data_IF_527589514201
#
_entry.id   IF_527589514201
#
_cell.length_a   1.000
_cell.length_b   1.000
_cell.length_c   1.000
_cell.angle_alpha   90.00
_cell.angle_beta   90.00
_cell.angle_gamma   90.00
#
_symmetry.space_group_name_H-M   'P 1'
#
loop_
_entity.id
_entity.type
_entity.pdbx_description
1 polymer ?
#
# COMPACT_ATOMS: atom_id res chain seq x y z
N UNK A 1 7.68 -10.87 -7.99
CA UNK A 1 6.88 -10.17 -8.77
C UNK A 1 7.17 -10.23 -9.95
N UNK A 2 6.57 -10.18 -11.68
CA UNK A 2 6.60 -10.42 -12.85
C UNK A 2 7.15 -9.27 -13.24
N UNK A 3 8.15 -9.45 -14.24
CA UNK A 3 8.27 -7.82 -14.84
C UNK A 3 7.75 -7.47 -16.01
N UNK A 4 7.10 -6.31 -16.22
CA UNK A 4 6.32 -5.77 -17.66
C UNK A 4 5.43 -4.94 -17.08
N UNK A 5 4.69 -3.99 -17.66
CA UNK A 5 3.64 -3.12 -17.57
C UNK A 5 2.81 -3.42 -16.26
N UNK A 6 2.55 -2.67 -15.33
CA UNK A 6 1.87 -2.55 -14.09
C UNK A 6 0.50 -1.74 -14.41
N UNK A 7 -0.87 -1.97 -14.26
CA UNK A 7 -1.91 -1.37 -14.14
C UNK A 7 -2.18 -0.69 -13.36
N UNK A 8 -1.93 0.74 -12.84
CA UNK A 8 -2.77 1.36 -11.53
C UNK A 8 -4.32 2.16 -11.84
N UNK A 9 -5.40 1.77 -12.15
CA UNK A 9 -6.38 2.76 -12.56
C UNK A 9 -7.09 2.70 -11.85
N UNK A 10 -8.09 4.03 -11.59
CA UNK A 10 -9.02 4.00 -10.59
C UNK A 10 -10.70 2.98 -11.38
N UNK A 11 -11.66 2.76 -10.20
CA UNK A 11 -12.78 2.49 -9.92
C UNK A 11 -13.09 2.24 -11.57
N UNK A 12 -13.57 3.72 -12.21
CA UNK A 12 -14.19 3.85 -13.62
C UNK A 12 -13.39 3.35 -14.56
N UNK A 13 -12.18 3.38 -14.46
CA UNK A 13 -11.32 2.50 -15.31
C UNK A 13 -10.98 0.98 -15.03
N UNK A 14 -11.17 0.17 -14.15
CA UNK A 14 -11.21 -1.05 -13.90
C UNK A 14 -11.56 -2.16 -15.14
N UNK A 15 -12.35 -1.53 -16.03
CA UNK A 15 -12.84 -2.20 -16.84
C UNK A 15 -11.61 -2.34 -18.40
N UNK A 16 -11.16 -1.19 -18.35
CA UNK A 16 -9.92 -0.73 -19.33
C UNK A 16 -8.88 -1.63 -19.10
N UNK A 17 -8.49 -1.88 -17.55
CA UNK A 17 -7.17 -2.45 -17.21
C UNK A 17 -7.65 -3.92 -17.36
N UNK A 18 -9.10 -4.59 -17.34
CA UNK A 18 -9.75 -5.78 -18.04
C UNK A 18 -9.06 -5.84 -19.49
N UNK A 19 -9.29 -5.09 -20.12
CA UNK A 19 -9.01 -5.00 -21.68
C UNK A 19 -7.95 -4.96 -22.47
N UNK A 20 -7.28 -4.35 -21.63
CA UNK A 20 -5.80 -4.31 -21.99
C UNK A 20 -5.09 -5.74 -21.00
N UNK A 21 -5.57 -6.49 -19.96
CA UNK A 21 -4.85 -7.45 -20.16
C UNK A 21 -5.35 -9.02 -21.06
N UNK A 22 -6.44 -8.62 -21.33
CA UNK A 22 -6.95 -9.61 -22.18
C UNK A 22 -6.47 -9.44 -23.80
N UNK A 23 -5.71 -8.59 -24.09
CA UNK A 23 -4.79 -8.07 -24.57
C UNK A 23 -3.45 -8.24 -25.00
N UNK A 24 -3.05 -8.91 -23.91
CA UNK A 24 -1.86 -9.43 -23.33
C UNK A 24 -0.89 -8.18 -23.14
N UNK A 25 -1.76 -7.36 -22.64
CA UNK A 25 -0.90 -5.75 -22.57
C UNK A 25 -1.00 -5.64 -20.80
N UNK A 26 0.29 -6.24 -20.35
CA UNK A 26 0.41 -5.84 -19.10
C UNK A 26 0.62 -7.17 -17.91
N UNK A 27 1.74 -7.16 -17.16
CA UNK A 27 1.46 -8.34 -15.78
C UNK A 27 1.04 -8.67 -14.96
N UNK A 28 0.03 -7.30 -14.54
CA UNK A 28 -0.52 -6.98 -13.13
C UNK A 28 -1.06 -5.51 -13.07
N UNK A 29 -2.19 -5.59 -11.78
CA UNK A 29 -2.84 -4.56 -11.75
C UNK A 29 -2.65 -3.92 -10.13
N UNK A 30 -2.54 -2.81 -9.94
CA UNK A 30 -2.35 -2.34 -8.36
C UNK A 30 -3.80 -1.72 -8.45
N UNK A 31 -4.95 -2.60 -7.51
CA UNK A 31 -5.88 -1.98 -6.88
C UNK A 31 -5.83 -0.21 -5.22
N UNK A 32 -6.83 0.22 -5.36
CA UNK A 32 -6.71 1.46 -4.59
C UNK A 32 -7.97 1.90 -4.02
N UNK A 33 -7.87 1.61 -2.72
CA UNK A 33 -9.64 1.97 -2.11
C UNK A 33 -10.34 3.65 -2.30
N UNK A 34 -8.65 4.53 -3.18
CA UNK A 34 -8.95 6.06 -3.54
C UNK A 34 -10.52 5.93 -4.02
N UNK A 35 -10.40 5.03 -4.97
CA UNK A 35 -12.18 4.68 -5.89
C UNK A 35 -12.81 3.69 -5.81
N UNK A 36 -12.23 2.46 -5.41
CA UNK A 36 -12.86 1.14 -6.01
C UNK A 36 -12.72 0.49 -4.18
N UNK A 37 -14.52 0.27 -4.06
CA UNK A 37 -14.72 -0.18 -2.29
C UNK A 37 -14.27 -1.77 -2.65
N UNK A 38 -14.37 -2.18 -1.61
CA UNK A 38 -13.42 -3.34 -1.06
C UNK A 38 -14.16 -4.98 -1.80
N UNK A 39 -15.38 -4.36 -1.84
CA UNK A 39 -16.36 -5.59 -2.44
C UNK A 39 -16.17 -5.81 -3.89
N UNK A 40 -15.64 -4.37 -4.62
CA UNK A 40 -15.66 -4.76 -5.99
C UNK A 40 -13.95 -5.10 -6.42
N UNK A 41 -13.36 -4.76 -5.59
CA UNK A 41 -11.20 -4.90 -5.46
C UNK A 41 -11.25 -6.44 -5.32
N UNK A 42 -12.45 -6.91 -4.70
CA UNK A 42 -12.51 -8.41 -4.48
C UNK A 42 -12.51 -9.40 -6.04
N UNK A 43 -14.14 -8.28 -6.63
CA UNK A 43 -14.38 -9.13 -7.46
C UNK A 43 -13.51 -9.04 -8.58
N UNK A 44 -13.36 -7.99 -9.18
CA UNK A 44 -11.93 -7.66 -10.11
C UNK A 44 -10.62 -8.28 -9.80
N UNK A 45 -10.46 -8.77 -8.52
CA UNK A 45 -9.00 -9.43 -8.67
C UNK A 45 -9.40 -10.92 -8.63
N UNK A 46 -10.16 -11.55 -8.36
CA UNK A 46 -10.61 -12.41 -9.74
C UNK A 46 -10.71 -12.39 -10.95
N UNK A 47 -11.10 -11.43 -11.40
CA UNK A 47 -11.79 -11.40 -13.18
C UNK A 47 -10.01 -11.26 -13.24
N UNK A 48 -8.69 -10.35 -12.53
CA UNK A 48 -7.31 -10.27 -13.31
C UNK A 48 -6.48 -11.37 -13.03
N UNK A 49 -6.50 -12.39 -12.18
CA UNK A 49 -6.44 -13.48 -11.90
C UNK A 49 -6.79 -14.84 -12.91
N UNK A 50 -8.04 -14.78 -13.05
CA UNK A 50 -8.17 -15.75 -14.59
C UNK A 50 -7.84 -15.28 -15.55
N UNK A 51 -7.54 -13.72 -15.92
CA UNK A 51 -6.43 -13.62 -16.71
C UNK A 51 -5.16 -13.46 -17.00
N UNK A 52 -4.42 -14.73 -15.89
CA UNK A 52 -3.21 -15.12 -15.37
C UNK A 52 -2.28 -13.50 -14.93
N UNK A 53 -3.22 -12.32 -14.48
CA UNK A 53 -2.52 -11.21 -13.94
C UNK A 53 -2.21 -11.51 -12.51
N UNK A 54 -1.09 -10.23 -11.96
CA UNK A 54 -0.92 -10.32 -10.40
C UNK A 54 -1.91 -8.87 -10.03
N UNK A 55 -2.21 -9.38 -8.62
CA UNK A 55 -2.77 -8.08 -8.03
C UNK A 55 -1.99 -7.57 -7.05
N UNK A 56 -1.85 -6.19 -6.54
CA UNK A 56 -1.36 -5.79 -5.74
C UNK A 56 -2.76 -4.44 -4.51
N UNK A 57 -2.55 -4.21 -3.69
CA UNK A 57 -3.51 -3.54 -3.41
C UNK A 57 -2.66 -2.09 -3.29
N UNK A 58 -2.69 -0.54 -3.12
CA UNK A 58 -1.99 0.13 -2.09
C UNK A 58 -3.09 0.89 -2.09
N UNK A 59 -3.54 0.98 -0.27
CA UNK A 59 -4.46 1.63 0.54
C UNK A 59 -4.14 2.83 0.49
N UNK A 60 -3.27 3.60 -0.27
CA UNK A 60 -3.39 5.35 -0.34
C UNK A 60 -3.05 5.78 1.45
N UNK A 61 -2.34 5.17 1.77
CA UNK A 61 -2.34 5.90 3.65
C UNK A 61 -1.25 6.87 3.89
N UNK A 62 -0.73 7.12 2.37
CA UNK A 62 -0.19 8.81 2.24
C UNK A 62 -0.63 10.08 3.06
N UNK A 63 -2.24 9.96 2.85
CA UNK A 63 -3.06 11.04 3.15
C UNK A 63 -4.10 10.42 4.27
N UNK A 64 -4.31 10.11 5.67
CA UNK A 64 -4.57 9.35 6.30
C UNK A 64 -5.81 9.91 6.66
N UNK A 65 -5.88 11.04 6.52
CA UNK A 65 -7.02 12.29 7.08
C UNK A 65 -8.24 12.43 5.70
N UNK A 66 -8.02 11.85 4.69
CA UNK A 66 -8.66 11.57 2.94
C UNK A 66 -9.91 10.76 3.82
N UNK A 67 -10.99 11.16 3.43
CA UNK A 67 -12.31 9.96 3.64
C UNK A 67 -13.06 10.26 2.35
N UNK A 68 -13.77 9.08 2.00
CA UNK A 68 -14.96 9.05 1.11
C UNK A 68 -15.17 7.74 1.40
N UNK A 69 -16.82 7.61 0.57
CA UNK A 69 -17.78 6.89 0.75
C UNK A 69 -17.08 5.09 0.48
N UNK A 70 -15.75 5.10 -0.15
CA UNK A 70 -15.16 4.40 -1.29
C UNK A 70 -14.02 3.60 0.33
N UNK A 71 -13.75 4.25 0.79
CA UNK A 71 -12.47 3.90 1.69
C UNK A 71 -13.30 3.39 3.12
N UNK A 72 -14.85 3.90 3.41
CA UNK A 72 -14.85 3.09 4.75
C UNK A 72 -15.94 2.13 4.25
N UNK A 73 -15.29 0.92 3.29
CA UNK A 73 -15.44 -0.52 2.92
C UNK A 73 -14.49 -0.75 3.12
N UNK A 74 -13.24 -0.71 3.32
CA UNK A 74 -12.15 -1.44 3.98
C UNK A 74 -11.99 -1.24 5.46
N UNK A 75 -11.85 -2.30 6.04
CA UNK A 75 -11.21 -2.41 7.62
C UNK A 75 -10.49 -1.50 8.47
N UNK A 76 -9.26 -1.18 7.10
CA UNK A 76 -7.69 -0.83 8.34
C UNK A 76 -8.29 0.88 7.76
N UNK A 77 -9.61 1.26 7.17
CA UNK A 77 -10.07 2.37 7.14
C UNK A 77 -10.18 3.21 8.48
N UNK A 78 -10.67 2.83 9.47
CA UNK A 78 -10.49 3.06 11.25
C UNK A 78 -9.22 3.45 12.04
N UNK A 79 -7.98 3.15 11.10
CA UNK A 79 -6.49 3.54 11.15
C UNK A 79 -6.12 4.91 10.58
N UNK A 80 -6.93 5.47 9.35
CA UNK A 80 -7.04 6.31 8.90
C UNK A 80 -7.55 7.80 9.33
N UNK A 81 -6.53 8.30 10.84
CA UNK A 81 -6.73 9.16 11.17
C UNK A 81 -5.99 10.23 11.75
N UNK A 82 -5.95 11.34 11.63
CA UNK A 82 -4.52 12.70 11.76
C UNK A 82 -3.27 12.30 11.77
N UNK A 83 -2.25 12.72 11.97
CA UNK A 83 -1.05 12.16 11.64
C UNK A 83 -0.64 11.97 12.91
N UNK A 84 -1.14 13.03 14.30
CA UNK A 84 -0.55 12.99 15.38
C UNK A 84 -1.03 11.88 15.93
N UNK A 85 -2.66 11.96 15.96
CA UNK A 85 -2.86 10.75 16.64
C UNK A 85 -1.94 9.41 16.36
N UNK A 86 -1.42 9.32 15.21
CA UNK A 86 -1.35 8.13 14.69
C UNK A 86 0.11 7.80 14.76
N UNK A 87 0.81 8.98 15.23
CA UNK A 87 2.23 8.48 15.99
C UNK A 87 2.06 7.82 17.25
N UNK A 88 1.04 8.25 17.85
CA UNK A 88 0.52 8.06 19.09
C UNK A 88 -0.17 6.13 19.34
N UNK A 89 0.33 5.08 17.90
CA UNK A 89 -0.94 4.00 18.06
C UNK A 89 -0.01 3.08 18.86
N UNK A 90 -1.33 2.22 19.41
CA UNK A 90 -0.57 1.68 20.61
C UNK A 90 -0.16 -0.09 19.54
N UNK A 91 0.30 -0.61 20.70
CA UNK A 91 0.73 -1.94 19.98
C UNK A 91 -0.33 -2.57 19.73
N UNK A 92 -1.58 -2.86 20.62
CA UNK A 92 -2.83 -3.44 20.69
C UNK A 92 -3.03 -2.89 18.85
N UNK A 93 -3.44 -1.54 18.79
CA UNK A 93 -4.04 -1.02 17.43
C UNK A 93 -3.05 -1.60 16.20
N UNK A 94 -1.91 -1.87 16.31
CA UNK A 94 -1.12 -2.31 15.66
C UNK A 94 -1.08 -3.87 15.15
N UNK A 95 -1.14 -4.17 15.87
CA UNK A 95 -1.87 -5.94 16.03
C UNK A 95 -3.40 -6.20 15.21
N UNK A 96 -4.76 -5.02 15.69
CA UNK A 96 -5.31 -4.90 14.98
C UNK A 96 -5.34 -4.54 13.71
N UNK A 97 -4.33 -3.79 13.19
CA UNK A 97 -4.17 -3.04 12.06
C UNK A 97 -3.17 -4.20 11.33
N UNK A 98 -2.31 -4.96 11.65
CA UNK A 98 -2.20 -6.21 11.16
C UNK A 98 -3.02 -7.33 11.07
N UNK A 99 -3.74 -7.18 11.74
CA UNK A 99 -5.32 -8.72 11.78
C UNK A 99 -6.12 -7.74 10.15
N UNK A 100 -6.33 -6.49 10.40
CA UNK A 100 -7.27 -6.07 8.89
C UNK A 100 -6.68 -6.25 7.51
N UNK A 101 -5.20 -5.62 7.92
CA UNK A 101 -4.57 -5.69 6.52
C UNK A 101 -4.13 -6.99 6.02
N UNK A 102 -4.18 -8.10 6.98
CA UNK A 102 -4.02 -9.73 6.54
C UNK A 102 -5.58 -10.07 5.62
N UNK A 103 -6.78 -9.78 6.44
CA UNK A 103 -7.85 -10.35 5.98
C UNK A 103 -8.04 -9.56 4.64
N UNK A 104 -7.63 -8.12 4.56
CA UNK A 104 -7.64 -7.70 3.01
C UNK A 104 -6.98 -8.20 1.80
N UNK A 105 -5.85 -8.36 2.77
CA UNK A 105 -4.79 -9.41 1.29
C UNK A 105 -5.20 -10.39 0.90
N UNK A 106 -5.71 -11.07 1.94
CA UNK A 106 -6.31 -12.47 1.96
C UNK A 106 -7.64 -12.99 0.99
N UNK A 107 -8.38 -11.35 1.26
CA UNK A 107 -9.55 -11.80 0.29
C UNK A 107 -9.41 -11.06 -0.42
N UNK A 108 -8.42 -10.47 -1.63
CA UNK A 108 -8.00 -10.45 -2.76
C UNK A 108 -6.97 -10.94 -3.42
N UNK A 109 -6.46 -12.14 -2.51
CA UNK A 109 -5.71 -12.82 -2.87
C UNK A 109 -4.11 -12.37 -3.57
N UNK A 110 -3.41 -11.21 -2.72
CA UNK A 110 -3.14 -10.30 -2.81
C UNK A 110 -1.39 -11.23 -3.57
N UNK A 111 -0.82 -10.67 -4.62
CA UNK A 111 0.27 -11.71 -5.11
C UNK A 111 1.82 -10.55 -3.88
N UNK A 112 1.64 -9.40 -3.33
CA UNK A 112 2.49 -9.03 -1.94
C UNK A 112 1.91 -7.76 -1.32
N UNK A 113 2.68 -7.30 -0.15
CA UNK A 113 1.94 -5.91 0.41
C UNK A 113 3.24 -4.86 -0.17
N UNK A 114 1.90 -4.01 -0.73
CA UNK A 114 2.38 -2.54 -0.25
C UNK A 114 2.25 -2.07 0.86
N UNK A 115 3.50 -1.49 2.05
CA UNK A 115 3.45 -1.62 3.08
C UNK A 115 2.79 -0.28 2.93
N UNK A 116 1.86 0.18 3.74
CA UNK A 116 1.11 1.34 4.35
C UNK A 116 2.37 2.09 5.12
N UNK A 117 2.46 3.79 4.48
CA UNK A 117 3.23 4.56 5.10
C UNK A 117 2.64 5.59 5.02
N UNK A 118 2.82 6.46 5.53
CA UNK A 118 2.71 8.14 5.86
C UNK A 118 3.56 9.13 4.59
N UNK A 119 3.50 10.01 4.26
CA UNK A 119 4.40 10.93 3.86
C UNK A 119 5.95 11.12 4.45
N UNK A 120 6.74 10.91 4.16
CA UNK A 120 8.59 11.61 4.64
C UNK A 120 8.36 12.81 4.68
N UNK A 121 8.16 13.65 5.39
CA UNK A 121 9.00 15.04 5.83
C UNK A 121 10.27 15.63 6.31
N UNK A 122 10.68 16.25 5.53
CA UNK A 122 12.16 16.70 5.98
C UNK A 122 12.24 17.35 7.55
N UNK A 123 13.20 16.33 8.50
CA UNK A 123 13.31 16.63 9.89
C UNK A 123 11.99 16.07 10.72
N UNK A 124 11.55 15.26 9.94
CA UNK A 124 10.88 14.94 11.42
C UNK A 124 10.77 12.65 11.58
N UNK A 125 11.91 12.64 12.43
CA UNK A 125 11.99 11.44 12.39
C UNK A 125 10.95 10.53 13.10
N UNK A 126 10.12 11.64 13.40
CA UNK A 126 9.01 10.38 14.14
C UNK A 126 7.87 9.79 12.96
N UNK A 127 8.64 10.72 11.64
CA UNK A 127 7.62 9.73 10.36
C UNK A 127 8.23 8.27 10.38
N UNK A 128 9.81 8.59 10.21
CA UNK A 128 10.43 7.54 9.94
C UNK A 128 10.07 6.47 10.86
N UNK A 129 10.08 6.58 12.01
CA UNK A 129 9.65 5.56 13.40
C UNK A 129 8.15 4.99 12.83
N UNK A 130 7.41 5.98 12.66
CA UNK A 130 5.60 5.57 12.19
C UNK A 130 5.49 4.63 10.89
N UNK A 131 6.38 4.95 9.80
CA UNK A 131 6.55 4.37 8.41
C UNK A 131 7.44 2.90 8.94
N UNK A 132 8.60 3.18 10.19
CA UNK A 132 8.95 1.66 10.30
C UNK A 132 8.18 0.45 10.88
N UNK A 133 7.39 1.21 12.08
CA UNK A 133 6.51 0.21 12.56
C UNK A 133 5.29 0.12 11.91
N UNK A 134 4.29 0.81 10.54
CA UNK A 134 3.41 0.64 9.98
C UNK A 134 4.80 -0.71 8.75
N UNK A 135 5.43 -0.82 8.65
CA UNK A 135 6.19 -1.54 7.79
C UNK A 135 6.26 -2.96 8.29
N UNK A 136 6.98 -2.74 9.65
CA UNK A 136 6.70 -4.03 10.17
C UNK A 136 5.41 -4.41 10.60
N UNK A 137 4.75 -4.39 10.36
CA UNK A 137 3.08 -4.52 10.62
C UNK A 137 3.01 -5.71 9.42
N UNK A 138 2.97 -4.65 8.33
CA UNK A 138 2.71 -5.24 7.05
C UNK A 138 3.88 -6.04 6.22
N UNK A 139 5.25 -6.39 6.53
CA UNK A 139 6.21 -7.72 6.83
C UNK A 139 5.30 -8.66 7.31
N UNK A 140 4.89 -8.30 8.81
CA UNK A 140 4.07 -9.43 9.56
C UNK A 140 2.89 -10.10 8.79
N UNK A 141 2.77 -9.84 7.75
CA UNK A 141 1.48 -9.89 7.18
C UNK A 141 1.89 -10.43 5.80
N UNK A 142 3.16 -10.13 5.14
CA UNK A 142 3.34 -10.82 3.64
C UNK A 142 4.32 -12.21 4.12
N UNK A 143 4.93 -12.57 5.70
CA UNK A 143 5.20 -13.28 6.56
C UNK A 143 4.48 -14.56 6.18
N UNK A 144 3.51 -14.11 7.34
CA UNK A 144 2.40 -15.28 7.02
C UNK A 144 1.31 -15.66 5.93
N UNK A 145 1.25 -14.71 5.12
CA UNK A 145 0.72 -15.22 3.68
C UNK A 145 1.61 -15.65 2.97
N UNK A 146 3.01 -15.62 3.13
CA UNK A 146 4.13 -16.37 1.90
C UNK A 146 4.22 -15.79 1.15
N UNK A 147 4.04 -14.03 1.10
CA UNK A 147 4.22 -12.75 -0.27
C UNK A 147 5.14 -12.48 0.16
N UNK A 148 5.91 -11.32 -1.18
CA UNK A 148 6.63 -10.72 -0.96
C UNK A 148 6.16 -9.01 -0.30
N UNK A 149 6.99 -8.38 0.52
CA UNK A 149 6.28 -7.07 1.25
C UNK A 149 7.51 -5.97 0.59
N UNK A 150 6.81 -5.20 -0.15
CA UNK A 150 7.30 -4.23 0.01
C UNK A 150 7.31 -2.54 0.13
N UNK A 151 8.14 -2.49 0.67
CA UNK A 151 8.43 -1.03 1.58
C UNK A 151 8.13 0.38 0.70
N UNK A 152 7.51 1.32 1.19
CA UNK A 152 6.85 2.53 0.37
C UNK A 152 7.22 3.48 0.73
N UNK A 153 7.89 4.56 -0.28
CA UNK A 153 8.61 5.67 -0.38
C UNK A 153 7.76 6.59 -0.90
N UNK A 154 7.20 7.48 0.04
CA UNK A 154 6.17 8.86 -0.54
C UNK A 154 6.95 9.92 0.26
N UNK A 155 7.86 10.93 -0.56
CA UNK A 155 8.32 11.94 -0.27
C UNK A 155 7.72 13.54 -0.45
N UNK A 156 7.34 13.80 0.19
CA UNK A 156 6.79 15.12 0.71
C UNK A 156 8.19 16.58 0.14
N UNK A 157 7.39 17.26 -0.43
CA UNK A 157 7.95 18.32 -1.24
C UNK A 157 9.35 19.25 -0.22
N UNK A 158 9.08 19.14 1.08
CA UNK A 158 10.30 19.74 1.80
C UNK A 158 11.88 18.57 1.64
N UNK A 159 11.53 17.35 1.60
CA UNK A 159 12.15 16.62 1.37
C UNK A 159 12.99 16.23 0.07
N UNK A 160 12.41 16.89 -1.25
CA UNK A 160 12.94 16.72 -2.35
C UNK A 160 13.47 18.13 -3.03
N UNK A 161 13.30 19.06 -2.08
CA UNK A 161 14.31 20.52 -1.87
C UNK A 161 15.34 20.42 -1.23
N UNK A 162 16.10 19.08 -0.40
CA UNK A 162 16.96 18.95 0.17
C UNK A 162 17.87 17.45 -0.22
N UNK A 163 18.87 17.22 -0.77
CA UNK A 163 19.64 16.22 -1.14
C UNK A 163 20.19 15.78 -0.06
N UNK A 164 20.42 16.12 1.51
CA UNK A 164 20.96 15.09 2.81
C UNK A 164 19.77 14.80 3.20
N UNK A 165 18.03 15.57 3.24
CA UNK A 165 17.03 15.16 3.82
C UNK A 165 16.57 14.00 3.12
N UNK A 166 16.90 13.73 1.69
CA UNK A 166 16.92 12.53 0.93
C UNK A 166 17.50 11.57 1.18
N UNK A 167 18.49 11.69 1.23
CA UNK A 167 19.72 10.73 1.60
C UNK A 167 19.40 10.32 2.72
N UNK A 168 18.90 11.08 4.10
CA UNK A 168 18.55 10.52 5.26
C UNK A 168 17.63 9.15 4.87
N UNK A 169 16.18 9.75 4.45
CA UNK A 169 15.12 9.29 4.49
C UNK A 169 15.71 7.99 3.45
N UNK A 170 15.85 7.77 2.48
CA UNK A 170 16.29 6.80 1.41
C UNK A 170 17.16 5.75 2.17
N UNK A 171 18.27 6.31 3.08
CA UNK A 171 19.05 5.47 3.70
C UNK A 171 18.24 4.68 4.38
N UNK A 172 17.00 5.17 5.80
CA UNK A 172 16.42 4.68 6.15
C UNK A 172 15.34 3.48 5.90
N UNK A 173 14.95 4.21 4.10
CA UNK A 173 14.09 2.88 3.87
C UNK A 173 14.34 2.00 3.14
N UNK A 174 15.74 1.76 2.88
CA UNK A 174 16.73 0.56 2.16
C UNK A 174 17.07 -0.35 2.75
N UNK A 175 16.93 0.29 4.74
CA UNK A 175 17.64 -0.14 5.47
C UNK A 175 16.74 -1.17 6.29
N UNK A 176 14.99 -1.49 5.83
CA UNK A 176 14.37 -2.12 6.05
C UNK A 176 14.29 -3.90 5.19
N UNK A 177 14.47 -4.53 5.96
CA UNK A 177 14.44 -5.66 5.13
C UNK A 177 13.04 -6.12 4.33
N UNK A 178 13.08 -5.51 3.59
CA UNK A 178 11.88 -5.29 2.54
C UNK A 178 12.19 -6.32 1.28
N UNK A 179 11.35 -6.36 0.31
CA UNK A 179 11.44 -7.52 -0.89
C UNK A 179 11.65 -6.73 -1.96
N UNK A 180 11.22 -5.64 -1.77
CA UNK A 180 11.29 -4.25 -3.13
C UNK A 180 10.79 -2.83 -2.17
N UNK A 181 10.80 -2.04 -3.17
CA UNK A 181 10.42 -0.62 -2.92
C UNK A 181 9.19 -0.26 -4.19
N UNK A 182 7.84 0.58 -3.00
CA UNK A 182 7.00 1.17 -4.16
C UNK A 182 7.29 2.29 -3.66
N UNK A 183 7.26 2.93 -4.71
CA UNK A 183 6.80 4.48 -5.19
C UNK A 183 6.34 5.26 -5.08
N UNK A 184 4.85 5.77 -4.64
CA UNK A 184 3.91 6.44 -4.32
C UNK A 184 3.59 7.86 -4.13
#
# INVERSE_FOLDING_TARGET
MRRGPWHQFGDKSQRLALEQLQAGLGVGVILSPRNLASHKATEYAAQYHNLGADVLIDHQFYNPAFSNDVLSTYPINQYRVNISDLHQISDIDLTDFTSQLRITHRDISANGVIAPAVIYQAGSDQCIELNTRLFNAAKTVGDELGIPTYATVVLGRSVSSSSQAMGNILSSVTALNSDGWYYG
#
